data_IF_724472808209
#
_entry.id   IF_724472808209
#
_cell.length_a   1.000
_cell.length_b   1.000
_cell.length_c   1.000
_cell.angle_alpha   90.00
_cell.angle_beta   90.00
_cell.angle_gamma   90.00
#
_symmetry.space_group_name_H-M   'P 1'
#
loop_
_entity.id
_entity.type
_entity.pdbx_description
1 polymer ?
#
# COMPACT_ATOMS: atom_id res chain seq x y z
N UNK A 1 1.92 21.66 -28.74
CA UNK A 1 1.42 21.75 -27.36
C UNK A 1 0.95 23.06 -27.55
N UNK A 2 -0.63 23.19 -27.27
CA UNK A 2 -1.02 24.53 -27.46
C UNK A 2 -0.72 25.42 -25.79
N UNK A 3 -0.68 26.28 -25.95
CA UNK A 3 -0.77 27.21 -24.68
C UNK A 3 -1.84 27.00 -23.38
N UNK A 4 -2.49 27.07 -23.67
CA UNK A 4 -4.00 26.49 -22.71
C UNK A 4 -3.30 25.12 -22.02
N UNK A 5 -2.65 23.93 -22.49
CA UNK A 5 -2.33 23.00 -22.09
C UNK A 5 -1.20 23.21 -21.18
N UNK A 6 -0.17 23.67 -21.62
CA UNK A 6 1.18 24.25 -20.99
C UNK A 6 0.17 24.82 -19.52
N UNK A 7 -0.62 25.77 -19.65
CA UNK A 7 -1.10 26.64 -18.70
C UNK A 7 -1.36 25.71 -17.74
N UNK A 8 -2.75 24.31 -17.94
CA UNK A 8 -3.52 23.15 -17.43
C UNK A 8 -2.31 22.77 -16.72
N UNK A 9 -0.72 22.05 -17.50
CA UNK A 9 -0.15 21.54 -16.60
C UNK A 9 1.02 22.32 -15.66
N UNK A 10 1.15 23.10 -15.76
CA UNK A 10 2.18 24.58 -14.75
C UNK A 10 0.84 24.14 -13.15
N UNK A 11 -0.11 24.46 -13.83
CA UNK A 11 -1.75 24.49 -12.70
C UNK A 11 -1.32 23.41 -11.78
N UNK A 12 -1.39 22.66 -12.72
CA UNK A 12 -1.74 21.05 -11.65
C UNK A 12 -0.01 21.10 -11.37
N UNK A 13 1.12 20.89 -11.79
CA UNK A 13 2.20 21.10 -11.01
C UNK A 13 2.35 21.72 -10.00
N UNK A 14 1.30 22.81 -9.61
CA UNK A 14 1.41 23.54 -8.03
C UNK A 14 0.95 23.39 -7.41
N UNK A 15 -0.69 22.56 -8.34
CA UNK A 15 -1.66 22.11 -7.00
C UNK A 15 -0.98 20.98 -6.28
N UNK A 16 -0.40 20.01 -6.90
CA UNK A 16 0.16 18.83 -6.71
C UNK A 16 1.52 19.18 -5.70
N UNK A 17 2.03 20.52 -5.84
CA UNK A 17 3.27 20.59 -4.91
C UNK A 17 2.87 21.36 -3.70
N UNK A 18 1.52 21.75 -3.97
CA UNK A 18 0.87 22.47 -2.65
C UNK A 18 0.40 20.95 -1.46
N UNK A 19 -0.36 20.56 -2.30
CA UNK A 19 -0.98 19.20 -1.69
C UNK A 19 0.38 18.30 -0.62
N UNK A 20 1.23 18.26 -1.97
CA UNK A 20 2.38 17.34 -1.51
C UNK A 20 3.07 18.19 0.07
N UNK A 21 3.10 19.15 -0.04
CA UNK A 21 4.16 19.97 1.01
C UNK A 21 2.69 20.06 2.22
N UNK A 22 1.26 20.01 2.16
CA UNK A 22 0.27 20.06 3.16
C UNK A 22 0.50 18.57 3.68
N UNK A 23 0.13 17.59 3.02
CA UNK A 23 0.57 16.00 3.44
C UNK A 23 1.75 15.85 4.39
N UNK A 24 3.06 16.42 3.74
CA UNK A 24 4.43 16.28 4.71
C UNK A 24 3.81 17.20 5.95
N UNK A 25 3.62 18.33 5.97
CA UNK A 25 3.20 19.48 7.34
C UNK A 25 2.51 18.72 8.26
N UNK A 26 1.31 17.59 7.75
CA UNK A 26 0.54 17.33 8.35
C UNK A 26 0.92 15.49 9.36
N UNK A 27 1.52 15.18 9.27
CA UNK A 27 2.86 13.87 9.17
C UNK A 27 3.59 14.06 10.30
N UNK A 28 4.22 15.52 9.81
CA UNK A 28 5.39 16.00 10.39
C UNK A 28 4.91 16.80 12.07
N UNK A 29 3.72 16.79 11.87
CA UNK A 29 3.36 17.06 13.46
C UNK A 29 2.64 16.50 14.44
N UNK A 30 1.93 15.17 13.30
CA UNK A 30 1.49 13.98 13.68
C UNK A 30 2.68 13.19 14.78
N UNK A 31 3.77 13.10 14.21
CA UNK A 31 5.23 12.28 14.15
C UNK A 31 5.62 12.95 15.81
N UNK A 32 5.90 14.46 16.13
CA UNK A 32 6.08 14.99 16.86
C UNK A 32 5.47 14.84 17.98
N UNK A 33 3.68 14.67 18.35
CA UNK A 33 2.56 14.34 19.37
C UNK A 33 2.78 13.12 19.76
N UNK A 34 3.32 12.02 18.43
CA UNK A 34 2.93 10.31 18.60
C UNK A 34 4.53 9.62 19.06
N UNK A 35 5.79 10.29 18.68
CA UNK A 35 6.90 9.54 18.98
C UNK A 35 7.12 8.17 17.74
N UNK A 36 6.19 8.16 17.15
CA UNK A 36 6.19 7.39 16.08
C UNK A 36 7.02 7.72 14.66
N UNK A 37 7.75 6.72 14.41
CA UNK A 37 9.07 7.20 13.25
C UNK A 37 8.23 7.57 12.06
N UNK A 38 8.17 8.49 11.29
CA UNK A 38 7.79 8.87 9.97
C UNK A 38 8.18 7.87 9.06
N UNK A 39 6.46 6.68 8.82
CA UNK A 39 7.08 5.43 7.83
C UNK A 39 7.15 6.45 6.21
N UNK A 40 8.11 6.61 6.07
CA UNK A 40 8.99 7.17 4.97
C UNK A 40 8.21 6.71 3.59
N UNK A 41 7.63 5.08 3.64
CA UNK A 41 7.55 4.38 2.42
C UNK A 41 5.72 5.20 2.46
N UNK A 42 5.04 5.28 3.31
CA UNK A 42 3.90 5.81 3.20
C UNK A 42 3.52 7.25 2.70
N UNK A 43 4.35 8.07 3.36
CA UNK A 43 4.50 9.33 2.83
C UNK A 43 4.92 9.13 1.52
N UNK A 44 5.96 8.31 0.73
CA UNK A 44 6.32 8.60 -0.03
C UNK A 44 5.29 7.85 -1.28
N UNK A 45 4.09 7.42 -0.48
CA UNK A 45 3.35 5.98 -1.92
C UNK A 45 1.64 7.50 -1.41
N UNK A 46 1.53 8.52 -0.60
CA UNK A 46 0.74 9.49 -0.92
C UNK A 46 1.25 10.62 -1.53
N UNK A 47 2.51 11.11 -1.56
CA UNK A 47 2.91 11.97 -2.39
C UNK A 47 2.61 11.30 -3.85
N UNK A 48 3.29 9.93 -4.18
CA UNK A 48 2.89 9.52 -5.58
C UNK A 48 1.22 9.53 -5.75
N UNK A 49 0.32 9.44 -4.95
CA UNK A 49 -1.09 9.72 -5.42
C UNK A 49 -1.34 11.03 -5.47
N UNK A 50 -1.05 11.66 -4.76
CA UNK A 50 -1.11 13.26 -5.14
C UNK A 50 -0.43 13.51 -6.27
N UNK A 51 1.03 13.31 -7.04
CA UNK A 51 1.37 13.78 -8.05
C UNK A 51 0.80 12.23 -9.38
N UNK A 52 0.07 11.90 -9.12
CA UNK A 52 -0.85 10.76 -10.18
C UNK A 52 -2.15 11.26 -10.33
N UNK A 53 -2.57 12.23 -9.18
CA UNK A 53 -3.85 12.87 -9.67
C UNK A 53 -3.64 14.05 -10.43
N UNK A 54 -2.73 14.78 -10.81
CA UNK A 54 -1.90 15.81 -11.07
C UNK A 54 -1.45 15.58 -12.46
N UNK A 55 -1.23 13.96 -12.54
CA UNK A 55 -0.24 13.54 -14.14
C UNK A 55 -1.07 13.77 -15.33
N UNK A 56 -0.69 14.42 -16.38
CA UNK A 56 -0.77 14.54 -17.97
C UNK A 56 -1.47 13.34 -18.27
N UNK A 57 -2.20 13.15 -19.12
CA UNK A 57 -2.57 12.24 -20.02
C UNK A 57 -1.60 12.03 -20.75
N UNK A 58 -1.09 10.71 -21.64
CA UNK A 58 -1.84 9.53 -21.19
C UNK A 58 -1.56 8.58 -19.92
N UNK A 59 -0.53 9.10 -19.20
CA UNK A 59 0.57 8.47 -18.58
C UNK A 59 -0.59 8.31 -16.89
N UNK A 60 -0.97 9.16 -17.02
CA UNK A 60 -2.01 9.21 -15.33
C UNK A 60 -2.32 8.25 -15.25
N UNK A 61 -3.02 7.05 -15.50
CA UNK A 61 -4.09 5.46 -16.00
C UNK A 61 -2.28 5.12 -15.40
N UNK A 62 -1.39 4.57 -16.11
CA UNK A 62 -0.64 3.68 -16.01
C UNK A 62 0.29 3.83 -14.75
N UNK A 63 0.48 4.93 -14.41
CA UNK A 63 0.89 5.98 -12.88
C UNK A 63 -0.07 5.27 -12.09
N UNK A 64 -1.28 5.61 -11.71
CA UNK A 64 -2.00 5.27 -11.12
C UNK A 64 -2.18 3.95 -10.73
N UNK A 65 -1.92 3.09 -11.73
CA UNK A 65 -2.45 1.53 -11.63
C UNK A 65 -0.86 0.68 -10.77
N UNK A 66 0.05 1.59 -11.51
CA UNK A 66 1.37 0.79 -10.79
C UNK A 66 1.28 1.30 -9.47
N UNK A 67 0.58 2.34 -8.90
CA UNK A 67 0.85 2.74 -7.06
C UNK A 67 -0.17 1.56 -6.90
N UNK A 68 -0.85 1.89 -7.26
CA UNK A 68 -2.51 1.03 -6.74
C UNK A 68 -2.00 -0.51 -6.38
N UNK A 69 -0.77 -1.25 -7.38
CA UNK A 69 -0.16 -2.18 -6.89
C UNK A 69 0.54 -2.39 -6.19
N UNK A 70 1.36 -1.15 -6.18
CA UNK A 70 2.65 -0.67 -5.39
C UNK A 70 2.16 -0.68 -3.68
N UNK A 71 1.13 -0.12 -3.34
CA UNK A 71 0.27 -0.21 -2.12
C UNK A 71 -0.12 -0.78 -1.83
N UNK A 72 -0.86 -1.98 -2.80
CA UNK A 72 -1.41 -3.31 -2.31
C UNK A 72 0.06 -4.39 -1.89
N UNK A 73 1.12 -4.32 -2.52
CA UNK A 73 2.81 -4.82 -1.85
C UNK A 73 3.36 -4.67 -0.49
N UNK A 74 2.58 -3.28 -0.44
CA UNK A 74 3.19 -2.50 0.47
C UNK A 74 2.46 -2.94 2.05
N UNK A 75 1.15 -2.86 2.01
CA UNK A 75 0.17 -3.01 2.50
C UNK A 75 0.45 -4.42 3.28
N UNK A 76 0.75 -5.52 1.84
CA UNK A 76 0.70 -6.67 2.31
C UNK A 76 2.01 -7.26 3.35
N UNK A 77 3.31 -6.35 2.70
CA UNK A 77 4.77 -6.54 3.55
C UNK A 77 4.24 -6.68 5.17
N UNK A 78 3.35 -4.98 5.28
CA UNK A 78 3.55 -4.45 6.46
C UNK A 78 2.95 -5.13 7.32
N UNK A 79 1.45 -6.05 6.61
CA UNK A 79 0.69 -6.89 7.77
C UNK A 79 1.60 -8.05 8.17
N UNK A 80 2.11 -8.37 7.32
CA UNK A 80 2.47 -10.25 7.13
C UNK A 80 4.12 -9.80 8.52
N UNK A 81 5.04 -8.77 7.98
CA UNK A 81 6.07 -8.39 9.18
C UNK A 81 5.93 -8.13 10.16
N UNK A 82 4.40 -7.78 10.38
CA UNK A 82 3.63 -7.34 12.10
C UNK A 82 3.16 -9.11 12.41
N UNK A 83 2.68 -9.54 11.77
CA UNK A 83 2.05 -11.01 12.22
C UNK A 83 3.71 -12.16 12.35
N UNK A 84 4.14 -11.94 11.41
CA UNK A 84 5.42 -12.79 11.95
C UNK A 84 6.24 -12.15 13.29
N UNK A 85 5.97 -11.00 13.67
CA UNK A 85 6.97 -10.32 14.99
C UNK A 85 6.10 -11.30 15.74
N UNK A 86 5.03 -10.78 15.90
CA UNK A 86 3.71 -11.22 16.65
C UNK A 86 3.97 -12.74 17.16
N UNK A 87 4.08 -13.92 16.09
CA UNK A 87 4.17 -15.33 15.94
C UNK A 87 5.59 -15.26 17.04
N UNK A 88 6.89 -14.81 16.61
CA UNK A 88 7.91 -14.67 17.22
C UNK A 88 7.61 -14.72 19.03
N UNK A 89 6.95 -13.34 19.19
CA UNK A 89 7.07 -12.92 20.46
C UNK A 89 5.69 -13.78 21.02
N UNK A 90 4.64 -14.64 20.96
CA UNK A 90 4.02 -15.18 21.32
C UNK A 90 4.49 -16.71 21.56
N UNK A 91 5.63 -17.12 20.63
CA UNK A 91 5.91 -18.46 20.55
C UNK A 91 5.04 -19.62 20.23
N UNK A 92 3.52 -18.95 19.74
CA UNK A 92 2.69 -19.90 18.97
C UNK A 92 2.90 -19.87 17.47
N UNK A 93 3.27 -20.94 16.74
CA UNK A 93 3.21 -21.19 15.37
C UNK A 93 2.36 -22.71 15.31
N UNK A 94 0.71 -22.09 15.66
CA UNK A 94 -0.10 -23.12 14.81
C UNK A 94 -0.84 -23.11 13.79
N UNK A 95 -1.75 -23.39 13.44
CA UNK A 95 -1.98 -23.97 11.96
C UNK A 95 -2.94 -23.11 12.16
N UNK A 96 -3.85 -21.72 12.81
CA UNK A 96 -4.33 -21.03 12.48
C UNK A 96 -3.60 -19.42 11.74
N UNK A 97 -2.11 -19.66 12.48
CA UNK A 97 -0.95 -18.77 12.41
C UNK A 97 -0.34 -18.68 10.82
N UNK A 98 -0.42 -20.34 10.69
CA UNK A 98 -0.32 -20.31 8.98
C UNK A 98 -1.65 -20.05 8.10
N UNK A 99 -2.79 -20.33 8.52
CA UNK A 99 -4.17 -19.79 7.86
C UNK A 99 -3.63 -18.60 7.60
N UNK A 100 -3.75 -17.50 8.75
CA UNK A 100 -3.56 -15.76 9.20
C UNK A 100 -2.62 -15.58 7.39
N UNK A 101 -1.18 -16.32 7.56
CA UNK A 101 -0.55 -16.13 6.92
C UNK A 101 -0.89 -16.10 5.24
N UNK A 102 -1.50 -17.15 4.69
CA UNK A 102 -2.12 -17.37 3.48
C UNK A 102 -2.90 -16.55 3.43
N UNK A 103 -4.00 -15.69 4.13
CA UNK A 103 -4.57 -14.71 4.07
C UNK A 103 -3.65 -13.84 3.35
N UNK A 104 -3.23 -13.05 4.03
CA UNK A 104 -2.17 -11.82 4.28
C UNK A 104 -1.52 -11.70 2.61
N UNK A 105 -1.07 -12.78 2.35
CA UNK A 105 -0.17 -12.99 1.17
C UNK A 105 -1.59 -12.71 -0.53
N UNK A 106 -2.68 -13.96 -0.26
CA UNK A 106 -3.47 -13.69 -0.77
C UNK A 106 -3.45 -12.62 -1.96
N UNK A 107 -3.63 -11.18 -1.99
CA UNK A 107 -3.73 -10.10 -3.10
C UNK A 107 -2.52 -9.92 -3.73
N UNK A 108 -1.21 -10.24 -3.05
CA UNK A 108 -0.50 -10.32 -3.92
C UNK A 108 -0.20 -11.53 -5.31
N UNK A 109 -0.70 -12.03 -5.19
CA UNK A 109 -0.48 -13.40 -5.70
C UNK A 109 -1.47 -13.50 -7.41
N UNK A 110 -1.22 -14.28 -8.26
CA UNK A 110 -1.72 -14.30 -9.37
C UNK A 110 -2.94 -15.18 -9.00
N UNK A 111 -3.56 -15.75 -10.22
CA UNK A 111 -5.19 -16.60 -9.97
C UNK A 111 -4.73 -17.46 -9.49
N UNK A 112 -3.45 -18.36 -10.12
CA UNK A 112 -3.47 -19.55 -10.14
C UNK A 112 -3.00 -19.96 -8.29
N UNK A 113 -1.67 -19.22 -8.01
CA UNK A 113 -1.17 -19.65 -6.75
C UNK A 113 -2.51 -18.60 -5.62
N UNK A 114 -3.40 -18.09 -5.99
CA UNK A 114 -4.67 -17.52 -5.02
C UNK A 114 -5.50 -18.79 -5.46
N UNK A 115 -5.96 -19.60 -5.85
CA UNK A 115 -6.85 -20.28 -5.94
C UNK A 115 -6.32 -22.09 -4.93
N UNK A 116 -4.85 -22.21 -5.45
CA UNK A 116 -4.09 -22.79 -4.74
C UNK A 116 -4.24 -22.39 -2.77
N UNK A 117 -4.48 -21.16 -2.83
CA UNK A 117 -4.56 -20.54 -1.28
C UNK A 117 -6.04 -20.88 -0.95
N UNK A 118 -6.96 -20.66 -1.39
CA UNK A 118 -8.45 -20.86 -1.28
C UNK A 118 -8.78 -22.05 -0.95
N UNK A 119 -7.60 -23.16 -1.66
CA UNK A 119 -7.62 -24.56 -1.14
C UNK A 119 -7.10 -25.23 -0.51
N UNK A 120 -6.09 -24.70 -0.04
CA UNK A 120 -5.32 -24.64 1.20
C UNK A 120 -6.42 -24.21 2.42
N UNK A 121 -6.85 -23.13 2.02
CA UNK A 121 -7.44 -22.44 3.38
C UNK A 121 -8.76 -23.14 3.82
N UNK A 122 -9.28 -23.98 3.22
CA UNK A 122 -10.47 -24.82 3.05
C UNK A 122 -9.90 -26.02 3.04
N UNK A 123 -9.36 -26.71 3.13
CA UNK A 123 -8.47 -27.71 4.24
C UNK A 123 -8.16 -27.21 5.34
N UNK A 124 -7.75 -26.47 5.70
CA UNK A 124 -7.03 -25.84 7.07
C UNK A 124 -8.87 -26.13 7.81
N UNK A 125 -9.67 -25.76 6.87
CA UNK A 125 -10.79 -25.16 7.96
C UNK A 125 -11.34 -26.69 8.44
N UNK A 126 -11.45 -27.57 7.41
CA UNK A 126 -12.20 -28.59 7.43
C UNK A 126 -11.33 -29.63 8.45
N UNK A 127 -10.00 -29.70 8.49
CA UNK A 127 -9.49 -30.50 9.43
C UNK A 127 -9.27 -29.87 10.83
N UNK A 128 -10.13 -28.64 10.93
CA UNK A 128 -10.06 -27.95 12.40
C UNK A 128 -11.79 -28.09 12.72
N UNK A 129 -12.90 -28.53 12.07
CA UNK A 129 -14.06 -28.55 12.49
C UNK A 129 -14.34 -29.81 12.29
#
# INVERSE_FOLDING_TARGET
>A
MDRYQKLEQITNGINAAYKIKTATNSLNREDCENGQETNNVELLLQMLSVIAEYYPEPHRNTLSNNLKKSTVYHNTYKNLKHHIKNMQTSRSADSNEFARTLELVKPVLDKDRRSLIEKMLQIHEILKS
#
